data_IF_425475925578
#
_entry.id   IF_425475925578
#
_cell.length_a   1.000
_cell.length_b   1.000
_cell.length_c   1.000
_cell.angle_alpha   90.00
_cell.angle_beta   90.00
_cell.angle_gamma   90.00
#
_symmetry.space_group_name_H-M   'P 1'
#
loop_
_entity.id
_entity.type
_entity.pdbx_description
1 polymer ?
#
# COMPACT_ATOMS: atom_id res chain seq x y z
N UNK A 1 29.48 10.23 37.86
CA UNK A 1 28.48 9.26 37.65
C UNK A 1 27.30 10.11 37.08
N UNK A 2 26.58 10.19 35.60
CA UNK A 2 25.24 10.37 35.81
C UNK A 2 25.06 9.52 34.30
N UNK A 3 24.27 8.83 34.65
CA UNK A 3 23.34 7.91 34.38
C UNK A 3 22.47 8.88 33.28
N UNK A 4 22.58 8.56 31.80
CA UNK A 4 21.49 9.20 31.17
C UNK A 4 21.08 8.41 29.78
N UNK A 5 19.67 7.72 30.90
CA UNK A 5 19.39 6.72 30.20
C UNK A 5 18.61 7.93 29.03
N UNK A 6 18.83 7.77 28.03
CA UNK A 6 17.70 8.17 26.70
C UNK A 6 17.01 7.46 26.50
N UNK A 7 15.26 7.11 27.47
CA UNK A 7 14.44 6.59 27.37
C UNK A 7 13.77 7.47 25.25
N UNK A 8 14.41 6.20 24.74
CA UNK A 8 13.22 6.46 23.48
C UNK A 8 12.01 6.28 23.64
N UNK A 9 11.66 7.22 24.26
CA UNK A 9 9.70 7.27 23.80
C UNK A 9 9.14 6.88 22.37
N UNK A 10 9.05 5.72 21.78
CA UNK A 10 8.40 5.45 21.12
C UNK A 10 6.34 5.69 21.05
N UNK A 11 5.90 6.54 21.93
CA UNK A 11 4.97 6.82 21.77
C UNK A 11 4.40 7.12 20.29
N UNK A 12 3.96 6.55 19.28
CA UNK A 12 3.04 6.33 18.50
C UNK A 12 2.16 6.97 18.58
N UNK A 13 1.65 8.47 18.23
CA UNK A 13 0.32 9.13 18.62
C UNK A 13 -1.05 8.05 18.66
N UNK A 14 -1.52 8.31 20.24
CA UNK A 14 -2.01 7.33 20.56
C UNK A 14 -3.37 6.70 19.08
N UNK A 15 -3.54 5.83 18.79
CA UNK A 15 -4.10 5.21 17.99
C UNK A 15 -5.43 4.33 18.59
N UNK A 16 -5.80 5.10 19.66
CA UNK A 16 -6.89 4.70 20.68
C UNK A 16 -8.29 5.29 19.93
N UNK A 17 -8.94 5.25 19.10
CA UNK A 17 -10.60 5.48 19.09
C UNK A 17 -11.04 4.77 17.35
N UNK A 18 -10.93 3.57 17.59
CA UNK A 18 -11.37 2.91 16.56
C UNK A 18 -12.30 1.18 16.87
N UNK A 19 -13.07 1.50 17.71
CA UNK A 19 -13.26 0.05 18.42
C UNK A 19 -14.25 -0.72 16.92
N UNK A 20 -13.42 -0.73 16.06
CA UNK A 20 -14.02 -1.80 14.70
C UNK A 20 -13.06 -1.53 13.65
N UNK A 21 -12.05 -1.24 13.83
CA UNK A 21 -10.93 -1.38 12.88
C UNK A 21 -10.59 -2.84 12.37
N UNK A 22 -10.82 -3.12 11.17
CA UNK A 22 -10.17 -4.16 10.82
C UNK A 22 -8.93 -5.10 11.15
N UNK A 23 -7.81 -4.19 10.93
CA UNK A 23 -6.82 -4.39 11.62
C UNK A 23 -5.60 -3.26 11.11
N UNK A 24 -4.59 -3.26 11.32
CA UNK A 24 -3.17 -2.15 10.73
C UNK A 24 -2.53 -3.00 9.49
N UNK A 25 -2.62 -2.22 8.09
CA UNK A 25 -1.70 -3.04 7.20
C UNK A 25 -0.35 -1.83 6.68
N UNK A 26 0.52 -1.81 6.38
CA UNK A 26 2.35 -0.74 6.18
C UNK A 26 1.27 -1.07 4.85
N UNK A 27 2.78 -0.11 4.49
CA UNK A 27 3.21 0.04 2.54
C UNK A 27 4.10 0.62 2.94
N UNK A 28 5.19 0.11 1.63
CA UNK A 28 6.58 0.42 1.75
C UNK A 28 6.79 0.15 0.03
N UNK A 29 7.52 1.25 -0.66
CA UNK A 29 8.13 1.34 -2.02
C UNK A 29 9.88 0.71 -1.92
N UNK A 30 10.11 -0.08 -2.39
CA UNK A 30 11.69 -0.51 -2.11
C UNK A 30 12.76 0.64 -3.13
N UNK A 31 12.10 1.24 -4.16
CA UNK A 31 13.40 2.45 -4.76
C UNK A 31 14.01 1.89 -5.61
N UNK A 32 15.09 2.98 -5.28
CA UNK A 32 16.53 2.88 -5.84
C UNK A 32 17.24 1.68 -4.71
N UNK A 33 16.78 1.78 -3.63
CA UNK A 33 17.62 1.04 -2.26
C UNK A 33 18.20 -0.19 -2.20
N UNK A 34 19.36 -0.42 -1.39
CA UNK A 34 20.09 -1.36 -1.14
C UNK A 34 18.98 -2.19 -0.56
N UNK A 35 19.69 -3.58 -0.93
CA UNK A 35 19.15 -4.51 0.13
C UNK A 35 19.16 -4.39 1.22
N UNK A 36 20.39 -4.24 1.94
CA UNK A 36 20.31 -3.55 3.52
C UNK A 36 19.64 -2.69 3.97
N UNK A 37 19.23 -1.32 2.90
CA UNK A 37 18.64 -0.30 3.79
C UNK A 37 17.27 -0.59 3.57
N UNK A 38 16.57 -1.22 2.50
CA UNK A 38 15.12 -1.89 2.59
C UNK A 38 14.60 -3.02 4.17
N UNK A 39 15.94 -3.60 4.31
CA UNK A 39 15.43 -4.69 5.69
C UNK A 39 16.01 -4.34 6.62
N UNK A 40 16.74 -3.04 6.84
CA UNK A 40 16.96 -2.12 7.83
C UNK A 40 15.18 -1.80 8.31
N UNK A 41 14.84 -0.89 7.29
CA UNK A 41 13.59 -0.45 7.32
C UNK A 41 12.28 -1.43 7.48
N UNK A 42 12.17 -2.70 7.03
CA UNK A 42 11.30 -3.79 7.43
C UNK A 42 11.56 -4.17 9.23
N UNK A 43 13.33 -3.83 9.47
CA UNK A 43 13.05 -4.46 10.81
C UNK A 43 12.88 -2.81 11.72
N UNK A 44 12.86 -1.66 11.59
CA UNK A 44 12.71 -0.44 12.39
C UNK A 44 11.32 -0.48 12.65
N UNK A 45 10.37 -1.20 11.54
CA UNK A 45 8.75 -1.22 11.83
C UNK A 45 8.78 -2.47 11.98
N UNK A 46 9.36 -3.27 12.63
CA UNK A 46 9.12 -4.38 12.93
C UNK A 46 8.10 -5.53 11.98
N UNK A 47 8.15 -5.36 10.80
CA UNK A 47 7.46 -6.27 9.60
C UNK A 47 7.90 -7.67 9.33
N UNK A 48 6.47 -8.36 9.63
CA UNK A 48 6.85 -10.01 9.51
C UNK A 48 6.29 -10.38 8.49
N UNK A 49 5.65 -9.94 7.82
CA UNK A 49 5.21 -10.04 6.20
C UNK A 49 5.48 -8.92 5.40
N UNK A 50 5.68 -9.28 4.10
CA UNK A 50 5.91 -8.36 3.03
C UNK A 50 5.07 -9.14 1.68
N UNK A 51 3.70 -8.60 0.88
CA UNK A 51 2.99 -8.19 0.16
C UNK A 51 3.46 -7.91 -1.15
N UNK A 52 4.20 -8.45 -2.18
CA UNK A 52 4.88 -7.89 -2.76
C UNK A 52 3.51 -7.29 -3.65
N UNK A 53 3.39 -6.55 -3.95
CA UNK A 53 1.88 -6.03 -4.86
C UNK A 53 2.75 -5.47 -6.68
N UNK A 54 3.56 -5.90 -7.25
CA UNK A 54 4.40 -5.93 -8.02
C UNK A 54 3.69 -6.67 -9.55
N UNK A 55 2.98 -6.26 -10.26
CA UNK A 55 2.47 -7.40 -11.41
C UNK A 55 3.93 -8.06 -11.78
N UNK A 56 5.17 -7.22 -12.16
CA UNK A 56 6.37 -7.78 -12.78
C UNK A 56 7.48 -7.58 -11.90
N UNK A 57 7.77 -8.13 -10.98
CA UNK A 57 8.82 -8.44 -10.11
C UNK A 57 10.01 -8.84 -10.44
N UNK A 58 10.22 -8.67 -11.60
CA UNK A 58 11.83 -8.48 -12.23
C UNK A 58 12.23 -6.91 -12.11
N UNK A 59 13.79 -6.80 -11.90
CA UNK A 59 14.29 -5.98 -12.01
C UNK A 59 15.92 -6.23 -12.54
N UNK A 60 15.95 -5.64 -13.76
CA UNK A 60 17.36 -5.92 -14.26
C UNK A 60 18.65 -5.21 -13.48
N UNK A 61 17.92 -3.96 -13.08
CA UNK A 61 19.09 -2.46 -12.48
C UNK A 61 19.11 -3.00 -10.59
N UNK A 62 17.74 -3.75 -10.62
CA UNK A 62 18.04 -3.95 -8.90
C UNK A 62 17.49 -5.60 -8.68
N UNK A 63 18.74 -6.36 -9.22
CA UNK A 63 18.27 -7.65 -9.26
C UNK A 63 17.91 -8.26 -7.32
N UNK A 64 18.32 -7.62 -6.70
CA UNK A 64 18.24 -7.87 -5.60
C UNK A 64 16.65 -7.81 -5.13
N UNK A 65 15.68 -7.60 -5.59
CA UNK A 65 14.24 -7.03 -5.38
C UNK A 65 13.42 -7.72 -6.72
N UNK A 66 14.36 -9.25 -7.64
CA UNK A 66 13.67 -9.81 -8.32
C UNK A 66 13.13 -10.60 -7.01
N UNK A 67 12.01 -11.61 -7.50
CA UNK A 67 10.64 -12.39 -6.65
C UNK A 67 11.26 -13.37 -5.91
N UNK A 68 12.24 -13.83 -6.89
CA UNK A 68 12.86 -15.16 -6.23
C UNK A 68 14.37 -14.92 -5.12
N UNK A 69 14.74 -13.65 -5.57
CA UNK A 69 15.97 -13.54 -4.77
C UNK A 69 15.42 -13.07 -3.28
N UNK A 70 14.33 -11.89 -3.46
CA UNK A 70 13.63 -11.86 -2.37
C UNK A 70 13.15 -12.82 -1.27
N UNK A 71 11.96 -13.46 -2.31
CA UNK A 71 11.84 -15.06 -1.35
C UNK A 71 13.06 -15.74 -0.47
N UNK A 72 14.02 -15.92 -1.08
CA UNK A 72 15.16 -16.37 0.21
C UNK A 72 16.12 -15.48 0.78
N UNK A 73 16.01 -14.12 0.45
CA UNK A 73 16.56 -13.40 1.35
C UNK A 73 15.79 -13.32 2.65
N UNK A 74 14.37 -12.85 2.28
CA UNK A 74 13.61 -12.35 3.50
C UNK A 74 13.20 -13.88 3.91
N UNK A 75 13.06 -14.99 3.75
CA UNK A 75 13.08 -15.91 4.97
C UNK A 75 14.24 -16.40 5.92
N UNK A 76 15.57 -15.45 5.23
CA UNK A 76 16.23 -15.84 6.16
C UNK A 76 16.34 -14.70 7.25
N UNK A 77 15.48 -13.23 6.72
CA UNK A 77 15.78 -12.31 7.96
C UNK A 77 14.50 -12.64 8.42
N UNK A 78 13.45 -13.94 8.66
CA UNK A 78 12.19 -14.46 9.51
C UNK A 78 11.39 -13.69 8.95
N UNK A 79 11.28 -13.01 7.86
CA UNK A 79 10.02 -12.06 6.86
C UNK A 79 9.59 -12.99 5.93
N UNK A 80 7.77 -13.64 6.44
CA UNK A 80 7.02 -14.18 5.23
C UNK A 80 6.80 -13.05 3.93
N UNK A 81 7.48 -13.70 2.88
CA UNK A 81 7.06 -13.28 1.45
C UNK A 81 5.84 -13.78 0.73
N UNK A 82 5.21 -13.13 0.03
CA UNK A 82 4.41 -13.27 -0.75
C UNK A 82 4.22 -12.87 -1.74
N UNK A 83 4.04 -12.96 -2.92
CA UNK A 83 3.62 -12.16 -4.52
C UNK A 83 2.31 -12.43 -4.82
N UNK A 84 1.75 -11.60 -4.63
CA UNK A 84 0.36 -10.86 -5.57
C UNK A 84 0.07 -10.19 -6.41
N UNK A 85 0.50 -11.15 -7.87
CA UNK A 85 -0.07 -10.10 -9.18
C UNK A 85 -1.06 -9.62 -9.40
N UNK A 86 -1.79 -10.25 -8.89
CA UNK A 86 -3.54 -9.61 -8.72
C UNK A 86 -3.71 -8.57 -8.10
N UNK A 87 -2.74 -8.02 -7.28
CA UNK A 87 -2.74 -6.51 -6.93
C UNK A 87 -1.83 -5.79 -7.60
N UNK A 88 -1.00 -6.18 -8.80
CA UNK A 88 -0.16 -5.34 -9.47
C UNK A 88 -1.03 -3.90 -10.52
N UNK A 89 0.01 -3.04 -10.72
CA UNK A 89 -0.48 -1.99 -11.13
C UNK A 89 -0.93 -2.07 -12.71
N UNK A 90 -0.26 -0.82 -13.93
CA UNK A 90 0.10 -1.62 -15.17
C UNK A 90 -1.10 -1.91 -15.80
N UNK A 91 -2.49 -1.61 -15.57
CA UNK A 91 -3.94 -1.70 -16.22
C UNK A 91 -4.14 -0.53 -16.88
N UNK A 92 -5.30 -1.15 -17.85
CA UNK A 92 -5.67 -0.76 -19.03
C UNK A 92 -6.91 -0.01 -18.39
N UNK A 93 -7.43 1.20 -18.91
CA UNK A 93 -8.78 1.72 -18.69
C UNK A 93 -9.91 1.14 -19.59
N UNK A 94 -10.96 0.86 -19.01
CA UNK A 94 -11.83 0.11 -19.34
C UNK A 94 -12.94 1.26 -20.63
N UNK A 95 -13.58 1.32 -21.90
CA UNK A 95 -14.13 1.98 -22.34
C UNK A 95 -15.63 1.85 -21.29
N UNK A 96 -15.83 3.14 -21.32
CA UNK A 96 -16.74 3.67 -20.24
C UNK A 96 -17.03 4.08 -18.83
N UNK A 97 -15.14 4.01 -18.63
CA UNK A 97 -14.57 4.02 -17.09
C UNK A 97 -15.48 4.98 -16.55
N UNK A 98 -16.12 4.18 -15.07
CA UNK A 98 -16.76 5.36 -13.89
C UNK A 98 -15.77 5.54 -13.45
N UNK A 99 -14.07 5.69 -13.58
CA UNK A 99 -13.23 6.34 -12.97
C UNK A 99 -12.39 7.47 -13.31
N UNK A 100 -12.80 8.44 -13.93
CA UNK A 100 -12.49 9.42 -14.84
C UNK A 100 -12.35 10.83 -14.28
N UNK A 101 -12.43 10.98 -12.53
CA UNK A 101 -11.30 11.45 -11.69
C UNK A 101 -9.97 11.66 -11.79
N UNK A 102 -9.69 10.08 -12.65
CA UNK A 102 -8.42 9.84 -12.49
C UNK A 102 -7.66 10.46 -14.08
N UNK A 103 -6.98 11.40 -14.25
CA UNK A 103 -6.49 11.76 -15.45
C UNK A 103 -5.50 10.86 -15.91
N UNK A 104 -4.56 10.53 -15.48
CA UNK A 104 -3.95 9.45 -15.63
C UNK A 104 -4.61 7.58 -15.88
N UNK A 105 -4.61 7.52 -17.24
CA UNK A 105 -5.41 6.43 -17.65
C UNK A 105 -4.63 5.00 -16.94
N UNK A 106 -3.28 5.01 -16.17
CA UNK A 106 -2.91 4.06 -15.46
C UNK A 106 -3.69 4.00 -14.06
N UNK A 107 -3.89 4.73 -13.51
CA UNK A 107 -4.85 4.84 -12.38
C UNK A 107 -6.13 4.68 -12.68
N UNK A 108 -6.89 5.45 -13.91
CA UNK A 108 -8.05 4.72 -13.84
C UNK A 108 -8.47 3.37 -14.63
N UNK A 109 -7.58 2.80 -15.37
CA UNK A 109 -7.31 1.08 -15.33
C UNK A 109 -7.04 0.32 -14.46
N UNK A 110 -6.10 0.46 -13.04
CA UNK A 110 -6.28 0.31 -11.89
C UNK A 110 -7.39 0.48 -11.06
N UNK A 111 -7.87 1.25 -11.48
CA UNK A 111 -9.44 1.68 -10.21
C UNK A 111 -10.51 0.78 -11.01
N UNK A 112 -10.73 0.92 -12.36
CA UNK A 112 -11.67 -0.43 -13.25
C UNK A 112 -11.08 -1.88 -12.56
N UNK A 113 -9.64 -2.04 -12.23
CA UNK A 113 -9.22 -3.72 -12.15
C UNK A 113 -9.72 -3.88 -10.85
N UNK A 114 -9.91 -2.63 -9.57
CA UNK A 114 -10.36 -2.92 -8.48
C UNK A 114 -11.56 -3.74 -8.10
N UNK A 115 -12.32 -3.87 -9.35
CA UNK A 115 -13.99 -4.30 -9.06
C UNK A 115 -13.82 -5.82 -10.20
N UNK A 116 -12.83 -6.21 -9.81
CA UNK A 116 -12.11 -8.01 -10.50
C UNK A 116 -11.93 -8.72 -9.25
N UNK A 117 -12.81 -9.89 -9.58
CA UNK A 117 -12.71 -10.54 -8.58
C UNK A 117 -11.28 -11.18 -8.47
N UNK A 118 -10.22 -11.29 -9.01
CA UNK A 118 -8.96 -11.44 -8.88
C UNK A 118 -8.31 -10.61 -7.70
N UNK A 119 -8.89 -9.25 -8.35
CA UNK A 119 -8.33 -8.59 -7.35
C UNK A 119 -9.18 -9.15 -5.53
N UNK A 120 -10.06 -9.00 -5.88
CA UNK A 120 -11.16 -9.21 -4.68
C UNK A 120 -10.36 -10.38 -3.77
N UNK A 121 -10.16 -11.27 -4.51
CA UNK A 121 -9.19 -12.77 -3.70
C UNK A 121 -7.87 -12.19 -3.39
N UNK A 122 -6.81 -11.46 -4.24
CA UNK A 122 -5.76 -11.03 -3.93
C UNK A 122 -5.84 -9.98 -2.45
N UNK A 123 -6.77 -9.27 -2.42
CA UNK A 123 -6.60 -8.37 -1.20
C UNK A 123 -7.45 -8.95 0.03
N UNK A 124 -8.21 -10.42 -0.39
CA UNK A 124 -8.24 -11.01 1.26
C UNK A 124 -6.82 -11.97 1.36
N UNK A 125 -6.49 -12.48 0.72
CA UNK A 125 -4.87 -13.11 0.51
C UNK A 125 -3.93 -12.02 1.71
N UNK A 126 -4.01 -10.54 1.30
CA UNK A 126 -3.34 -9.84 2.04
C UNK A 126 -3.91 -10.02 3.24
N UNK A 127 -5.13 -9.52 3.53
CA UNK A 127 -5.91 -9.05 4.37
C UNK A 127 -5.39 -10.08 5.27
N UNK A 128 -5.87 -11.16 4.95
CA UNK A 128 -6.10 -12.28 6.10
C UNK A 128 -3.85 -12.79 6.79
N UNK A 129 -3.31 -12.55 5.74
CA UNK A 129 -1.83 -12.10 6.18
C UNK A 129 -1.56 -11.20 7.35
N UNK A 130 -2.44 -9.91 7.13
CA UNK A 130 -2.31 -8.73 8.05
C UNK A 130 -3.17 -9.14 9.46
N UNK A 131 -4.51 -10.22 9.50
CA UNK A 131 -4.63 -10.63 10.36
C UNK A 131 -3.88 -11.28 11.33
N UNK A 132 -2.68 -11.86 10.65
CA UNK A 132 -1.85 -12.59 11.58
C UNK A 132 -0.29 -12.03 11.86
N UNK A 133 -0.08 -10.76 11.04
CA UNK A 133 1.72 -10.78 11.06
C UNK A 133 1.14 -8.98 10.83
N UNK A 134 2.46 -8.54 11.36
CA UNK A 134 2.34 -7.31 10.74
C UNK A 134 2.74 -7.32 9.39
N UNK A 135 1.95 -6.74 8.36
CA UNK A 135 2.34 -6.91 7.06
C UNK A 135 2.77 -5.61 6.32
N UNK A 136 3.52 -5.38 5.78
CA UNK A 136 3.53 -4.20 4.43
C UNK A 136 2.99 -4.81 3.31
N UNK A 137 2.44 -4.43 2.41
CA UNK A 137 2.69 -3.85 1.08
C UNK A 137 3.25 -3.65 0.04
N UNK A 138 4.48 -3.87 -0.79
CA UNK A 138 5.52 -3.18 -1.33
C UNK A 138 5.00 -3.50 -2.73
N UNK A 139 6.06 -1.90 -3.09
CA UNK A 139 6.12 -1.58 -4.54
C UNK A 139 7.29 -1.74 -4.54
N UNK A 140 7.40 -0.86 -6.02
CA UNK A 140 8.85 -0.55 -7.00
C UNK A 140 8.67 1.23 -6.15
N UNK A 141 7.98 1.86 -6.23
CA UNK A 141 7.64 3.60 -6.77
C UNK A 141 8.33 3.70 -4.94
N UNK A 142 8.71 4.92 -4.74
CA UNK A 142 9.28 4.96 -3.35
C UNK A 142 7.95 5.91 -2.78
N UNK A 143 7.21 6.88 -3.52
CA UNK A 143 6.17 7.64 -3.13
C UNK A 143 4.73 7.08 -3.28
N UNK A 144 3.99 6.53 -2.11
CA UNK A 144 3.21 6.21 -1.92
C UNK A 144 2.10 6.51 -2.86
N UNK A 145 1.75 8.00 -3.40
CA UNK A 145 0.81 8.92 -3.68
C UNK A 145 1.23 8.63 -5.75
N UNK A 146 2.21 8.34 -5.92
CA UNK A 146 2.72 8.23 -7.21
C UNK A 146 1.98 6.49 -7.89
N UNK A 147 1.46 5.87 -7.43
CA UNK A 147 1.89 4.75 -6.90
C UNK A 147 0.34 3.93 -7.07
N UNK A 148 0.42 2.74 -7.75
CA UNK A 148 -1.31 2.01 -7.24
C UNK A 148 -1.66 1.45 -6.02
N UNK A 149 -0.38 1.33 -5.04
CA UNK A 149 -0.52 1.17 -3.39
C UNK A 149 -1.50 2.63 -2.64
N UNK A 150 -1.85 3.75 -4.02
CA UNK A 150 -2.41 4.97 -3.35
C UNK A 150 -4.00 4.21 -3.02
N UNK A 151 -4.38 3.21 -4.48
CA UNK A 151 -5.48 3.00 -4.27
C UNK A 151 -6.31 1.87 -3.87
N UNK A 152 -5.36 0.85 -3.74
CA UNK A 152 -5.47 -0.31 -2.28
C UNK A 152 -5.43 0.70 -1.00
N UNK A 153 -4.90 1.34 -0.55
CA UNK A 153 -4.92 1.99 0.48
C UNK A 153 -6.70 2.45 0.83
N UNK A 154 -6.75 3.64 -0.17
CA UNK A 154 -7.71 3.85 -0.49
C UNK A 154 -9.10 2.79 0.15
N UNK A 155 -9.12 1.53 -0.70
CA UNK A 155 -10.04 0.70 -0.50
C UNK A 155 -9.83 -0.18 0.75
N UNK A 156 -8.61 0.17 1.41
CA UNK A 156 -8.35 -0.52 2.78
C UNK A 156 -8.77 0.15 3.42
N UNK A 157 -8.80 1.34 3.29
CA UNK A 157 -9.49 2.34 4.46
C UNK A 157 -10.99 2.38 4.42
N UNK A 158 -11.23 2.13 3.32
CA UNK A 158 -12.87 2.18 3.22
C UNK A 158 -13.59 0.52 3.83
N UNK A 159 -12.95 -0.71 3.90
CA UNK A 159 -12.68 -0.99 4.73
C UNK A 159 -12.94 -1.70 5.75
N UNK A 160 -12.35 0.18 6.75
CA UNK A 160 -12.01 -0.02 8.20
C UNK A 160 -10.69 -0.30 8.62
N UNK A 161 -9.99 -0.65 7.37
CA UNK A 161 -8.53 -1.02 7.81
C UNK A 161 -7.48 0.77 7.85
N UNK A 162 -6.52 0.12 9.24
CA UNK A 162 -6.03 1.66 9.24
C UNK A 162 -4.54 1.31 8.44
N UNK A 163 -3.93 2.20 7.41
CA UNK A 163 -2.99 1.91 6.67
C UNK A 163 -1.96 2.70 6.74
N UNK A 164 -0.90 2.94 6.41
CA UNK A 164 0.66 3.06 6.87
C UNK A 164 1.23 3.51 5.94
N UNK A 165 1.85 4.54 5.89
CA UNK A 165 2.74 4.41 4.85
C UNK A 165 4.69 4.62 5.45
N UNK A 166 5.24 3.70 4.85
CA UNK A 166 6.59 3.93 5.65
C UNK A 166 7.39 4.55 4.90
N UNK A 167 8.25 5.81 5.26
CA UNK A 167 8.71 6.72 4.31
C UNK A 167 10.05 6.27 5.06
N UNK A 168 10.62 6.22 6.00
CA UNK A 168 12.13 5.92 6.47
C UNK A 168 11.78 5.40 7.77
N UNK A 169 13.12 5.17 7.89
CA UNK A 169 13.27 4.99 9.11
C UNK A 169 12.18 5.07 10.58
N UNK A 170 11.73 5.95 10.95
CA UNK A 170 11.13 6.60 11.72
C UNK A 170 9.92 7.83 11.42
N UNK A 171 9.94 7.29 9.68
CA UNK A 171 8.80 8.38 9.45
C UNK A 171 7.53 6.93 8.80
N UNK A 172 6.62 7.85 9.37
CA UNK A 172 5.45 6.90 8.88
C UNK A 172 4.06 7.89 8.37
N UNK A 173 3.87 7.79 7.69
CA UNK A 173 2.64 8.81 7.20
C UNK A 173 0.78 7.50 7.24
N UNK A 174 -0.17 8.27 8.13
CA UNK A 174 -0.94 7.46 8.05
C UNK A 174 -1.86 8.00 6.35
N UNK A 175 -2.57 7.11 5.75
CA UNK A 175 -3.32 6.86 4.68
C UNK A 175 -4.73 7.80 4.96
N UNK A 176 -5.07 8.84 3.91
CA UNK A 176 -5.83 9.23 4.20
C UNK A 176 -6.99 9.27 2.59
N UNK A 177 -8.10 8.97 2.70
CA UNK A 177 -9.22 9.05 1.98
C UNK A 177 -8.53 9.41 0.59
N UNK A 178 -8.80 9.30 -0.63
CA UNK A 178 -8.86 10.53 -1.83
C UNK A 178 -10.27 11.26 -1.83
N UNK A 179 -9.96 12.35 -1.45
CA UNK A 179 -11.41 13.47 -1.77
C UNK A 179 -12.52 13.09 -3.17
N UNK A 180 -11.86 12.50 -4.25
CA UNK A 180 -12.39 11.65 -5.24
C UNK A 180 -13.22 10.60 -5.26
N UNK A 181 -12.69 9.82 -4.18
CA UNK A 181 -13.32 8.71 -3.85
C UNK A 181 -14.91 8.61 -3.72
N UNK A 182 -15.62 7.56 -3.81
CA UNK A 182 -16.65 7.44 -3.50
C UNK A 182 -17.29 5.58 -3.43
N UNK A 183 -17.97 5.32 -1.96
CA UNK A 183 -18.44 4.21 -1.98
C UNK A 183 -19.37 3.51 -2.59
N UNK A 184 -19.14 2.61 -3.45
CA UNK A 184 -20.56 1.43 -3.65
C UNK A 184 -20.27 0.07 -3.11
N UNK A 185 -21.35 0.10 -2.37
CA UNK A 185 -21.37 -1.01 -1.39
C UNK A 185 -19.50 -1.11 -0.82
N UNK A 186 -19.07 -2.31 -0.89
CA UNK A 186 -17.82 -2.67 -0.66
C UNK A 186 -16.32 -2.05 -1.08
N UNK A 187 -17.00 -1.43 -2.59
CA UNK A 187 -16.12 -0.95 -3.31
C UNK A 187 -15.52 0.79 -3.26
N UNK A 188 -15.24 1.03 -3.93
CA UNK A 188 -14.98 2.92 -4.15
C UNK A 188 -14.93 3.06 -6.18
N UNK A 189 -15.68 4.03 -6.51
CA UNK A 189 -15.46 4.42 -7.51
C UNK A 189 -14.76 5.81 -7.43
N UNK A 190 -14.50 6.79 -8.68
CA UNK A 190 -13.92 8.07 -8.67
C UNK A 190 -14.30 8.29 -9.97
N UNK A 191 -15.29 9.07 -9.98
CA UNK A 191 -16.39 10.02 -10.66
C UNK A 191 -15.50 10.79 -11.03
N UNK A 192 -15.81 11.26 -12.60
CA UNK A 192 -14.98 12.66 -12.95
C UNK A 192 -15.92 13.81 -12.00
N UNK A 193 -14.99 14.86 -11.91
CA UNK A 193 -15.54 16.14 -11.00
C UNK A 193 -16.53 16.92 -11.62
N UNK A 194 -17.57 16.75 -11.28
CA UNK A 194 -18.58 17.67 -12.45
C UNK A 194 -18.10 19.60 -12.08
N UNK A 195 -17.74 19.94 -13.23
CA UNK A 195 -17.64 20.95 -13.22
C UNK A 195 -18.86 21.49 -13.39
N UNK A 196 -19.34 22.49 -11.84
CA UNK A 196 -19.81 23.38 -11.51
C UNK A 196 -20.59 24.00 -12.71
N UNK A 197 -21.64 23.83 -13.20
CA UNK A 197 -22.30 24.26 -14.39
C UNK A 197 -22.74 25.98 -14.31
N UNK A 198 -22.39 27.00 -12.80
CA UNK A 198 -22.25 27.87 -12.09
C UNK A 198 -21.23 28.69 -12.31
N UNK A 199 -21.26 29.38 -13.17
CA UNK A 199 -20.28 30.64 -13.22
C UNK A 199 -20.54 31.45 -14.51
N UNK A 200 -21.67 32.07 -14.38
CA UNK A 200 -22.05 33.11 -15.34
C UNK A 200 -22.61 33.86 -14.55
N UNK A 201 -22.27 34.80 -13.94
CA UNK A 201 -23.13 35.90 -13.68
C UNK A 201 -22.15 36.77 -13.24
#
# INVERSE_FOLDING_TARGET
MHDTSLLINTDLPALQAAGDAAGILWTIGHSTRTWEAFVALLGAHRIEALVDVRRFPGSRRYPWFASDTMAQALEAASVRYLWLPALGGRRKAQPGSPNGAWRNAAFQGYADHMTSADFGAGLEQAAAMARERRTALMCAEALWWQCHRRLIADLLLHRRWQVLHILGETAVQPHQLNADARPVGRDLIYPPRQVGLFSAE
#
